data_IF_669855174477
#
_entry.id   IF_669855174477
#
_cell.length_a   1.000
_cell.length_b   1.000
_cell.length_c   1.000
_cell.angle_alpha   90.00
_cell.angle_beta   90.00
_cell.angle_gamma   90.00
#
_symmetry.space_group_name_H-M   'P 1'
#
loop_
_entity.id
_entity.type
_entity.pdbx_description
1 polymer ?
#
# COMPACT_ATOMS: atom_id res chain seq x y z
N UNK A 1 -18.95 -24.62 0.13
CA UNK A 1 -19.45 -23.78 0.71
C UNK A 1 -18.66 -22.01 0.73
N UNK A 2 -20.07 -21.67 -0.30
CA UNK A 2 -18.99 -20.38 -0.32
C UNK A 2 -19.37 -19.23 1.08
N UNK A 3 -18.27 -19.15 1.78
CA UNK A 3 -18.16 -17.78 2.55
C UNK A 3 -17.93 -16.60 1.50
N UNK A 4 -19.02 -16.02 1.35
CA UNK A 4 -18.66 -14.53 0.66
C UNK A 4 -18.50 -13.87 1.96
N UNK A 5 -17.85 -13.38 2.46
CA UNK A 5 -17.39 -12.58 3.97
C UNK A 5 -17.72 -11.29 3.58
N UNK A 6 -18.65 -10.86 4.38
CA UNK A 6 -18.77 -9.06 4.65
C UNK A 6 -17.61 -8.46 4.31
N UNK A 7 -17.72 -7.29 3.24
CA UNK A 7 -16.90 -6.28 3.06
C UNK A 7 -16.79 -5.60 4.37
N UNK A 8 -15.53 -5.37 5.23
CA UNK A 8 -14.95 -4.68 6.44
C UNK A 8 -14.25 -4.14 6.05
N UNK A 9 -14.17 -2.41 5.95
CA UNK A 9 -13.02 -1.44 6.45
C UNK A 9 -12.35 -1.16 7.85
N UNK A 10 -12.01 -1.45 8.88
CA UNK A 10 -11.96 -0.93 9.99
C UNK A 10 -10.89 -0.17 9.57
N UNK A 11 -10.66 1.26 10.95
CA UNK A 11 -9.75 2.91 10.41
C UNK A 11 -9.35 2.07 12.38
N UNK A 12 -7.85 1.93 12.20
CA UNK A 12 -7.52 1.93 13.74
C UNK A 12 -6.45 3.52 14.11
N UNK A 13 -6.88 4.32 15.23
CA UNK A 13 -6.45 6.03 15.08
C UNK A 13 -5.70 5.32 16.56
N UNK A 14 -3.71 5.60 16.57
CA UNK A 14 -3.26 5.43 17.96
C UNK A 14 -2.59 6.59 18.11
N UNK A 15 -3.70 7.56 18.99
CA UNK A 15 -2.82 8.61 19.29
C UNK A 15 -1.64 8.77 20.14
N UNK A 16 -1.23 7.60 20.81
CA UNK A 16 -0.10 7.36 21.24
C UNK A 16 1.29 7.14 20.74
N UNK A 17 1.00 6.41 19.70
CA UNK A 17 1.78 6.31 18.03
C UNK A 17 2.05 7.44 17.40
N UNK A 18 1.15 8.14 17.41
CA UNK A 18 1.03 8.93 16.16
C UNK A 18 0.18 8.20 14.72
N UNK A 19 -0.20 7.33 15.14
CA UNK A 19 -0.19 6.32 13.76
C UNK A 19 -1.54 6.12 13.53
N UNK A 20 -2.10 6.12 12.10
CA UNK A 20 -3.74 5.54 11.51
C UNK A 20 -3.09 4.58 10.61
N UNK A 21 -3.92 3.20 11.34
CA UNK A 21 -3.78 1.93 9.88
C UNK A 21 -5.24 1.45 9.45
N UNK A 22 -5.40 1.73 8.03
CA UNK A 22 -6.64 1.29 7.37
C UNK A 22 -6.31 0.01 6.74
N UNK A 23 -7.28 -0.98 7.23
CA UNK A 23 -7.55 -2.53 6.77
C UNK A 23 -8.58 -3.01 6.10
N UNK A 24 -8.53 -3.57 4.82
CA UNK A 24 -9.89 -3.67 4.33
C UNK A 24 -9.34 -5.35 4.05
N UNK A 25 -11.02 -6.09 3.72
CA UNK A 25 -10.90 -7.75 3.80
C UNK A 25 -11.32 -8.14 2.13
N UNK A 26 -10.53 -6.97 1.19
CA UNK A 26 -10.64 -6.97 -0.35
C UNK A 26 -9.93 -8.38 -1.32
N UNK A 27 -9.52 -7.70 -1.87
CA UNK A 27 -9.07 -8.94 -3.34
C UNK A 27 -7.81 -8.87 -3.33
N UNK A 28 -6.79 -7.24 -2.66
CA UNK A 28 -5.45 -7.46 -2.00
C UNK A 28 -4.67 -7.20 -3.55
N UNK A 29 -3.53 -6.23 -3.30
CA UNK A 29 -2.67 -6.41 -4.46
C UNK A 29 -1.50 -7.38 -4.41
N UNK A 30 -1.09 -7.56 -5.99
CA UNK A 30 -0.06 -8.72 -5.92
C UNK A 30 1.22 -8.35 -6.09
N UNK A 31 1.73 -8.85 -6.48
CA UNK A 31 3.30 -8.24 -6.31
C UNK A 31 3.83 -7.12 -7.01
N UNK A 32 3.57 -7.13 -8.50
CA UNK A 32 3.76 -5.62 -9.09
C UNK A 32 2.65 -4.44 -9.03
N UNK A 33 1.62 -5.27 -8.30
CA UNK A 33 0.73 -3.85 -8.15
C UNK A 33 1.66 -3.28 -6.81
N UNK A 34 2.21 -4.21 -5.58
CA UNK A 34 2.42 -2.89 -4.60
C UNK A 34 4.01 -2.73 -4.46
N UNK A 35 4.54 -2.77 -5.75
CA UNK A 35 5.90 -2.15 -6.18
C UNK A 35 5.41 -1.22 -6.94
N UNK A 36 4.56 -0.74 -7.60
CA UNK A 36 4.12 0.04 -8.47
C UNK A 36 3.00 1.08 -7.73
N UNK A 37 2.71 1.10 -6.65
CA UNK A 37 1.49 2.04 -6.01
C UNK A 37 1.67 3.07 -5.54
N UNK A 38 3.10 3.13 -5.56
CA UNK A 38 3.48 4.72 -5.15
C UNK A 38 4.06 5.22 -6.28
N UNK A 39 3.67 4.61 -7.57
CA UNK A 39 4.24 5.77 -8.33
C UNK A 39 3.16 6.90 -9.56
N UNK A 40 3.66 7.78 -8.94
CA UNK A 40 2.54 8.98 -9.90
C UNK A 40 2.09 9.03 -10.72
N UNK A 41 0.65 9.20 -10.92
CA UNK A 41 -0.18 9.11 -12.44
C UNK A 41 -0.41 7.26 -12.28
N UNK A 42 -0.06 6.37 -12.05
CA UNK A 42 -0.57 5.25 -11.91
C UNK A 42 -1.83 4.73 -11.49
N UNK A 43 -2.80 3.72 -12.07
CA UNK A 43 -3.87 3.74 -11.50
C UNK A 43 -4.49 2.51 -11.54
N UNK A 44 -4.53 1.29 -11.07
CA UNK A 44 -4.94 -0.10 -11.04
C UNK A 44 -6.14 -0.16 -11.46
N UNK A 45 -6.89 0.79 -12.13
CA UNK A 45 -8.78 0.55 -11.97
C UNK A 45 -9.17 -0.13 -13.43
N UNK A 46 -9.60 -0.41 -12.89
CA UNK A 46 -10.35 -1.36 -14.32
C UNK A 46 -12.35 -0.27 -14.37
N UNK A 47 -12.53 0.85 -14.93
CA UNK A 47 -13.40 1.10 -15.58
C UNK A 47 -14.08 2.53 -14.47
N UNK A 48 -15.21 2.75 -14.55
CA UNK A 48 -15.63 3.97 -14.38
C UNK A 48 -16.19 4.30 -13.06
N UNK A 49 -16.60 3.23 -12.78
CA UNK A 49 -17.33 2.90 -11.08
C UNK A 49 -16.35 3.20 -9.81
N UNK A 50 -15.05 3.62 -9.52
CA UNK A 50 -14.35 3.88 -8.67
C UNK A 50 -13.76 5.19 -8.71
N UNK A 51 -13.94 5.51 -7.23
CA UNK A 51 -13.13 6.98 -6.65
C UNK A 51 -11.92 6.71 -6.32
N UNK A 52 -11.07 8.28 -7.45
CA UNK A 52 -9.58 8.78 -7.21
C UNK A 52 -9.26 8.69 -8.60
N UNK A 53 -9.09 9.83 -9.43
CA UNK A 53 -8.92 9.98 -10.90
C UNK A 53 -7.40 10.11 -11.09
N UNK A 54 -6.99 10.61 -10.61
CA UNK A 54 -4.99 10.97 -10.56
C UNK A 54 -4.15 9.57 -10.29
N UNK A 55 -4.53 9.01 -9.39
CA UNK A 55 -3.28 8.11 -9.34
C UNK A 55 -2.50 8.55 -8.48
N UNK A 56 -2.64 9.80 -7.54
CA UNK A 56 -1.88 10.46 -6.41
C UNK A 56 -1.79 10.15 -5.42
N UNK A 57 -3.12 9.36 -4.87
CA UNK A 57 -3.75 9.35 -3.29
C UNK A 57 -2.27 8.76 -2.37
N UNK A 58 -2.18 7.27 -2.89
CA UNK A 58 -1.13 6.58 -2.39
C UNK A 58 0.40 6.88 -2.63
N UNK A 59 0.37 7.82 -3.50
CA UNK A 59 1.90 8.81 -3.79
C UNK A 59 1.67 9.70 -2.23
N UNK A 60 0.65 10.65 -1.75
CA UNK A 60 0.68 11.19 -1.00
C UNK A 60 0.48 11.12 0.31
N UNK A 61 0.24 9.35 0.47
CA UNK A 61 0.13 8.87 1.89
C UNK A 61 2.03 8.56 1.68
N UNK A 62 2.53 8.23 0.51
CA UNK A 62 4.10 7.88 0.71
C UNK A 62 5.18 9.03 1.22
N UNK A 63 4.67 10.32 0.40
CA UNK A 63 5.78 11.55 1.37
C UNK A 63 5.41 12.07 2.30
N UNK A 64 3.81 12.00 2.30
CA UNK A 64 3.44 12.78 3.69
C UNK A 64 3.61 12.05 5.05
N UNK A 65 4.43 10.76 5.38
CA UNK A 65 4.68 10.07 6.55
C UNK A 65 6.28 10.39 6.83
N UNK A 66 6.71 9.92 8.04
CA UNK A 66 8.10 9.43 8.16
C UNK A 66 8.20 8.07 8.10
N UNK A 67 6.86 7.03 7.88
CA UNK A 67 7.23 5.43 8.21
C UNK A 67 5.56 5.26 7.41
N UNK A 68 5.48 5.05 6.48
CA UNK A 68 4.09 3.87 6.06
C UNK A 68 4.02 2.61 5.37
N UNK A 69 3.86 1.63 6.35
CA UNK A 69 3.68 0.28 5.96
C UNK A 69 2.45 -0.02 5.17
N UNK A 70 3.02 -1.12 4.21
CA UNK A 70 1.70 -1.70 3.67
C UNK A 70 1.62 -3.39 3.34
N UNK A 71 0.70 -3.59 4.12
CA UNK A 71 0.67 -5.08 3.98
C UNK A 71 -0.43 -5.59 2.77
N UNK A 72 -0.75 -6.49 1.83
CA UNK A 72 -1.38 -6.99 0.84
C UNK A 72 -1.64 -8.70 1.18
N UNK A 73 -2.37 -9.25 1.42
CA UNK A 73 -2.79 -10.55 1.11
C UNK A 73 -3.46 -10.71 -0.29
N UNK A 74 -3.42 -11.55 -1.17
CA UNK A 74 -4.08 -12.14 -2.31
C UNK A 74 -3.73 -13.53 -1.98
N UNK A 75 -5.51 -14.62 -2.01
CA UNK A 75 -5.00 -15.83 -2.10
C UNK A 75 -4.11 -16.03 -0.91
N UNK A 76 -3.15 -16.98 -0.93
CA UNK A 76 -1.94 -17.54 -0.03
C UNK A 76 -0.98 -16.99 -0.19
N UNK A 77 -0.64 -15.69 -0.66
CA UNK A 77 0.47 -15.19 -1.25
C UNK A 77 0.12 -14.06 -0.16
N UNK A 78 1.47 -13.49 0.45
CA UNK A 78 1.00 -12.08 1.53
C UNK A 78 2.41 -11.34 1.27
N UNK A 79 2.35 -10.01 0.58
CA UNK A 79 3.60 -9.31 0.61
C UNK A 79 3.69 -7.91 1.44
N UNK A 80 4.30 -7.90 2.02
CA UNK A 80 4.35 -6.48 2.93
C UNK A 80 5.45 -5.02 2.59
N UNK A 81 5.39 -3.97 2.76
CA UNK A 81 6.20 -3.37 2.24
C UNK A 81 6.65 -2.03 3.20
N UNK A 82 7.73 -1.48 3.45
CA UNK A 82 7.87 -0.44 4.17
C UNK A 82 8.45 0.80 3.72
N UNK A 83 7.97 1.62 3.47
CA UNK A 83 8.62 3.38 2.99
C UNK A 83 8.94 3.72 4.64
N UNK A 84 10.30 4.42 4.57
CA UNK A 84 10.75 5.01 6.00
C UNK A 84 11.43 6.83 5.51
N UNK A 85 11.22 7.65 6.06
CA UNK A 85 11.34 9.15 5.48
C UNK A 85 10.69 9.06 3.98
N UNK A 86 9.54 9.02 4.01
CA UNK A 86 9.55 9.22 2.41
C UNK A 86 9.62 10.82 2.08
N UNK A 87 10.23 11.71 2.71
CA UNK A 87 10.99 13.00 1.91
C UNK A 87 12.55 12.70 1.77
N UNK A 88 12.93 11.52 2.08
CA UNK A 88 14.03 11.10 1.78
C UNK A 88 14.44 9.72 0.30
N UNK A 89 15.82 8.97 0.84
CA UNK A 89 15.43 7.92 0.03
C UNK A 89 14.28 6.53 0.41
N UNK A 90 13.59 6.63 -0.32
CA UNK A 90 12.20 5.50 -0.05
C UNK A 90 12.91 3.67 -0.22
N UNK A 91 13.30 3.36 1.16
CA UNK A 91 13.64 1.76 0.78
C UNK A 91 12.57 0.79 1.23
N UNK A 92 11.95 0.16 0.11
CA UNK A 92 10.77 -0.46 0.32
C UNK A 92 11.69 -2.13 0.53
N UNK A 93 11.23 -2.66 1.95
CA UNK A 93 11.36 -4.19 2.74
C UNK A 93 10.23 -4.55 2.58
N UNK A 94 10.32 -5.90 1.35
CA UNK A 94 8.81 -7.01 1.03
C UNK A 94 9.73 -8.55 2.13
N UNK A 95 8.81 -8.41 2.98
CA UNK A 95 8.58 -9.44 3.92
C UNK A 95 7.80 -10.75 3.24
N UNK A 96 8.16 -11.73 2.98
CA UNK A 96 7.78 -13.45 2.68
C UNK A 96 9.29 -14.09 2.03
N UNK A 97 8.83 -15.15 0.89
CA UNK A 97 9.80 -16.31 0.69
C UNK A 97 10.55 -15.27 -0.08
N UNK A 98 10.86 -13.96 -0.73
CA UNK A 98 11.80 -13.50 -0.94
C UNK A 98 12.38 -12.12 -0.84
N UNK A 99 13.29 -11.81 -0.63
CA UNK A 99 13.81 -10.43 0.01
C UNK A 99 14.06 -9.82 -1.64
N UNK A 100 13.22 -8.89 -1.42
CA UNK A 100 13.66 -7.67 -2.75
C UNK A 100 14.24 -6.27 -2.35
N UNK A 101 14.94 -5.96 -2.35
CA UNK A 101 15.23 -4.19 -1.93
C UNK A 101 15.07 -3.57 -3.17
N UNK A 102 14.10 -2.96 -2.90
CA UNK A 102 13.24 -2.04 -4.17
C UNK A 102 14.04 -0.83 -3.84
N UNK A 103 14.77 0.48 -4.75
CA UNK A 103 15.30 1.72 -4.59
C UNK A 103 14.50 2.75 -5.38
N UNK A 104 13.42 3.41 -4.44
CA UNK A 104 13.19 4.41 -5.09
C UNK A 104 14.10 5.52 -5.19
N UNK A 105 14.52 6.06 -6.19
CA UNK A 105 15.38 7.35 -6.29
C UNK A 105 13.57 8.19 -6.16
N UNK A 106 13.96 9.31 -4.93
CA UNK A 106 13.15 10.36 -5.00
C UNK A 106 13.37 10.78 -6.47
N UNK A 107 11.77 11.44 -6.68
CA UNK A 107 11.95 12.71 -8.01
C UNK A 107 11.83 13.81 -7.58
N UNK A 108 13.32 13.87 -7.50
CA UNK A 108 13.57 15.57 -7.46
C UNK A 108 13.17 16.05 -8.69
#
# INVERSE_FOLDING_TARGET
MNQQGCIKISIDIDLSKHSVRVTDNGCGMGLDELRQFLKPNLSFKSGPVTRGSKGVGATYLGYGFNSLQVITRRGNKSYSGIIQNGRCIIRIVLTGNIKIDTYFKGFA
#
